data_IF_247409650928
#
_entry.id   IF_247409650928
#
_cell.length_a   1.000
_cell.length_b   1.000
_cell.length_c   1.000
_cell.angle_alpha   90.00
_cell.angle_beta   90.00
_cell.angle_gamma   90.00
#
_symmetry.space_group_name_H-M   'P 1'
#
loop_
_entity.id
_entity.type
_entity.pdbx_description
1 polymer ?
#
# COMPACT_ATOMS: atom_id res chain seq x y z
N UNK A 1 -14.97 9.64 54.58
CA UNK A 1 -16.19 9.00 53.84
C UNK A 1 -14.96 9.67 52.02
N UNK A 2 -14.39 8.95 51.59
CA UNK A 2 -14.01 10.13 49.97
C UNK A 2 -14.67 8.75 48.81
N UNK A 3 -14.86 9.53 48.53
CA UNK A 3 -15.69 10.03 47.25
C UNK A 3 -14.94 9.30 45.63
N UNK A 4 -15.19 8.33 45.41
CA UNK A 4 -14.27 7.92 44.15
C UNK A 4 -15.15 8.61 42.91
N UNK A 5 -14.29 9.70 42.17
CA UNK A 5 -15.15 9.85 40.92
C UNK A 5 -14.54 8.93 39.56
N UNK A 6 -15.12 8.27 38.89
CA UNK A 6 -15.30 7.33 37.95
C UNK A 6 -14.61 8.26 37.24
N UNK A 7 -13.31 7.57 36.75
CA UNK A 7 -12.67 8.55 35.01
C UNK A 7 -13.39 7.59 34.13
N UNK A 8 -14.02 8.17 33.43
CA UNK A 8 -14.60 7.99 32.06
C UNK A 8 -13.35 7.91 31.13
N UNK A 9 -13.30 6.63 30.56
CA UNK A 9 -12.04 6.72 29.34
C UNK A 9 -12.84 6.99 28.14
N UNK A 10 -13.01 8.12 27.61
CA UNK A 10 -13.56 8.17 26.16
C UNK A 10 -12.68 7.33 25.29
N UNK A 11 -13.59 6.15 24.89
CA UNK A 11 -13.38 5.74 23.40
C UNK A 11 -14.01 6.74 21.84
N UNK A 12 -13.89 7.18 22.51
CA UNK A 12 -14.43 8.65 20.86
C UNK A 12 -13.99 8.52 19.84
N UNK A 13 -12.19 8.43 20.00
CA UNK A 13 -11.21 8.48 18.67
C UNK A 13 -10.96 8.08 17.38
N UNK A 14 -11.36 6.66 17.52
CA UNK A 14 -11.29 5.90 16.59
C UNK A 14 -12.50 5.81 15.43
N UNK A 15 -13.80 6.14 15.69
CA UNK A 15 -15.28 6.06 14.75
C UNK A 15 -15.21 7.97 14.32
N UNK A 16 -14.00 8.88 14.65
CA UNK A 16 -14.43 10.37 14.15
C UNK A 16 -13.44 10.53 12.47
N UNK A 17 -12.04 9.38 12.56
CA UNK A 17 -11.39 9.71 11.92
C UNK A 17 -12.04 9.05 10.28
N UNK A 18 -12.96 7.77 10.62
CA UNK A 18 -13.60 7.46 9.46
C UNK A 18 -14.38 7.90 8.54
N UNK A 19 -14.96 8.76 9.08
CA UNK A 19 -16.43 10.11 9.25
C UNK A 19 -15.81 10.76 8.16
N UNK A 20 -14.42 10.98 8.09
CA UNK A 20 -13.91 12.49 7.35
C UNK A 20 -12.64 11.48 6.28
N UNK A 21 -13.20 10.16 5.77
CA UNK A 21 -12.61 9.81 4.51
C UNK A 21 -13.25 9.23 3.53
N UNK A 22 -12.83 9.82 2.11
CA UNK A 22 -13.58 9.74 1.01
C UNK A 22 -13.54 8.36 0.84
N UNK A 23 -14.36 7.59 -0.03
CA UNK A 23 -14.56 6.36 -0.68
C UNK A 23 -13.53 6.60 -2.13
N UNK A 24 -12.89 5.47 -2.63
CA UNK A 24 -12.10 5.41 -3.74
C UNK A 24 -12.48 4.80 -4.46
N UNK A 25 -13.51 4.03 -3.82
CA UNK A 25 -14.57 2.95 -4.78
C UNK A 25 -15.96 2.62 -4.15
N UNK A 26 -16.35 2.09 -4.88
CA UNK A 26 -18.08 2.48 -4.74
C UNK A 26 -18.38 0.92 -4.29
N UNK A 27 -17.86 0.17 -4.55
CA UNK A 27 -18.09 -1.79 -4.47
C UNK A 27 -18.82 -2.10 -5.52
N UNK A 28 -19.15 -1.45 -6.82
CA UNK A 28 -19.88 -1.93 -7.72
C UNK A 28 -19.18 -1.89 -9.10
N UNK A 29 -18.67 -0.67 -9.39
CA UNK A 29 -18.28 -0.18 -10.81
C UNK A 29 -16.56 0.11 -9.97
N UNK A 30 -15.55 0.09 -11.87
CA UNK A 30 -14.43 0.25 -11.71
C UNK A 30 -14.15 1.91 -12.24
N UNK A 31 -15.38 2.63 -12.63
CA UNK A 31 -15.43 4.01 -12.13
C UNK A 31 -14.62 4.70 -11.31
N UNK A 32 -14.00 5.42 -12.32
CA UNK A 32 -12.56 6.12 -11.50
C UNK A 32 -11.05 5.89 -11.39
N UNK A 33 -11.14 4.15 -12.08
CA UNK A 33 -10.35 3.24 -12.45
C UNK A 33 -9.74 2.86 -13.75
N UNK A 34 -8.76 2.37 -14.10
CA UNK A 34 -8.34 2.55 -15.56
C UNK A 34 -7.35 1.74 -15.41
N UNK A 35 -7.02 0.27 -16.12
CA UNK A 35 -6.20 -0.43 -16.00
C UNK A 35 -6.40 -1.38 -17.34
N UNK A 36 -5.43 -2.43 -17.88
CA UNK A 36 -5.19 -3.71 -18.57
C UNK A 36 -6.56 -4.08 -19.08
N UNK A 37 -7.18 -4.34 -20.12
CA UNK A 37 -8.69 -4.34 -19.81
C UNK A 37 -8.44 -6.26 -19.91
N UNK A 38 -9.73 -7.18 -19.38
CA UNK A 38 -9.29 -8.21 -19.23
C UNK A 38 -9.04 -8.85 -17.85
N UNK A 39 -7.94 -8.20 -16.97
CA UNK A 39 -7.27 -8.37 -16.08
C UNK A 39 -8.33 -8.67 -14.62
N UNK A 40 -8.66 -6.83 -14.59
CA UNK A 40 -9.39 -6.26 -13.67
C UNK A 40 -11.06 -6.52 -13.94
N UNK A 41 -11.90 -6.84 -12.76
CA UNK A 41 -13.05 -6.78 -12.48
C UNK A 41 -13.58 -6.60 -10.97
N UNK A 42 -14.90 -6.39 -10.83
CA UNK A 42 -15.44 -6.20 -9.37
C UNK A 42 -16.45 -7.53 -9.59
N UNK A 43 -15.57 -8.17 -7.93
CA UNK A 43 -16.49 -9.36 -7.69
C UNK A 43 -16.53 -8.96 -5.84
N UNK A 44 -18.22 -9.45 -5.37
CA UNK A 44 -18.41 -10.07 -4.67
C UNK A 44 -18.08 -8.17 -3.46
N UNK A 45 -17.99 -7.08 -4.33
CA UNK A 45 -17.58 -5.90 -3.63
C UNK A 45 -16.59 -5.36 -3.26
N UNK A 46 -15.80 -6.41 -4.30
CA UNK A 46 -14.35 -5.86 -4.06
C UNK A 46 -13.65 -5.68 -5.25
N UNK A 47 -12.93 -5.23 -5.77
CA UNK A 47 -11.73 -4.85 -7.03
C UNK A 47 -10.71 -6.34 -7.26
N UNK A 48 -11.18 -6.97 -8.16
CA UNK A 48 -10.56 -8.34 -8.13
C UNK A 48 -9.86 -8.12 -9.54
N UNK A 49 -8.34 -8.69 -9.22
CA UNK A 49 -7.38 -8.45 -10.32
C UNK A 49 -7.15 -9.80 -10.39
N UNK A 50 -6.85 -11.11 -11.55
CA UNK A 50 -6.23 -11.95 -11.67
C UNK A 50 -5.55 -12.28 -13.04
N UNK A 51 -4.93 -12.99 -12.89
CA UNK A 51 -4.27 -13.89 -14.02
C UNK A 51 -4.54 -15.63 -13.87
N UNK A 52 -4.39 -15.99 -15.10
CA UNK A 52 -4.72 -17.71 -15.59
C UNK A 52 -3.26 -18.28 -16.16
N UNK A 53 -3.65 -19.42 -16.12
CA UNK A 53 -2.26 -20.14 -17.38
C UNK A 53 -2.89 -19.68 -18.60
N UNK A 54 -3.93 -19.63 -19.03
CA UNK A 54 -4.37 -18.85 -20.82
C UNK A 54 -4.21 -17.98 -20.31
N UNK A 55 -4.43 -16.83 -19.37
CA UNK A 55 -3.86 -15.44 -19.48
C UNK A 55 -2.92 -14.72 -18.81
N UNK A 56 -1.12 -15.17 -18.87
CA UNK A 56 -0.18 -14.97 -18.07
C UNK A 56 -0.19 -13.60 -18.30
N UNK A 57 0.32 -12.56 -17.77
CA UNK A 57 1.43 -11.48 -17.76
C UNK A 57 2.58 -11.51 -18.11
N UNK A 58 3.32 -10.45 -18.81
CA UNK A 58 4.62 -10.46 -19.43
C UNK A 58 5.19 -9.86 -18.33
N UNK A 59 4.39 -8.95 -17.89
CA UNK A 59 5.40 -8.14 -16.77
C UNK A 59 4.23 -7.23 -15.81
N UNK A 60 4.43 -6.48 -14.80
CA UNK A 60 3.47 -6.19 -13.92
C UNK A 60 2.60 -5.00 -14.43
N UNK A 61 1.53 -5.07 -14.16
CA UNK A 61 0.75 -4.45 -14.53
C UNK A 61 -0.26 -3.66 -13.31
N UNK A 62 -1.08 -2.57 -13.58
CA UNK A 62 -1.41 -1.47 -12.66
C UNK A 62 -3.06 -1.36 -12.81
N UNK A 63 -3.85 -1.25 -11.84
CA UNK A 63 -4.98 -0.50 -12.03
C UNK A 63 -4.96 0.54 -11.28
N UNK A 64 -4.85 1.85 -12.01
CA UNK A 64 -4.68 3.43 -11.88
C UNK A 64 -5.60 4.34 -11.62
N UNK A 65 -5.86 4.44 -10.18
CA UNK A 65 -6.56 5.35 -10.18
C UNK A 65 -6.62 6.37 -10.61
N UNK A 66 -7.97 7.34 -11.64
CA UNK A 66 -8.29 8.59 -12.79
C UNK A 66 -8.28 9.63 -12.00
N UNK A 67 -8.83 9.80 -10.82
CA UNK A 67 -9.33 11.04 -10.50
C UNK A 67 -8.37 12.00 -9.84
N UNK A 68 -6.96 11.91 -10.04
CA UNK A 68 -6.02 12.65 -9.58
C UNK A 68 -5.46 11.97 -9.12
N UNK A 69 -3.88 12.90 -8.60
CA UNK A 69 -2.47 12.61 -7.40
C UNK A 69 -2.86 12.84 -6.28
N UNK A 70 -2.47 12.03 -5.80
CA UNK A 70 -2.52 12.52 -3.85
C UNK A 70 -0.38 13.11 -3.53
N UNK A 71 -0.79 13.50 -2.43
CA UNK A 71 0.39 14.15 -2.07
C UNK A 71 0.17 13.78 -0.28
N UNK A 72 -0.31 14.26 0.38
CA UNK A 72 -0.31 14.32 1.48
C UNK A 72 -1.32 13.56 2.01
N UNK A 73 -1.71 12.21 2.60
CA UNK A 73 -2.61 11.71 2.64
C UNK A 73 -2.37 10.81 3.66
N UNK A 74 -3.69 9.61 4.26
CA UNK A 74 -3.58 8.39 4.75
C UNK A 74 -4.45 7.77 4.16
N UNK A 75 -4.42 6.82 3.50
CA UNK A 75 -5.05 5.84 2.41
C UNK A 75 -5.21 4.50 3.35
N UNK A 76 -6.33 4.16 3.64
CA UNK A 76 -6.72 2.83 4.46
C UNK A 76 -7.65 1.96 3.26
N UNK A 77 -7.19 0.76 3.18
CA UNK A 77 -7.91 -0.60 2.51
C UNK A 77 -7.97 -1.80 2.97
N UNK A 78 -8.62 -2.84 2.50
CA UNK A 78 -8.65 -4.04 2.53
C UNK A 78 -8.03 -4.88 1.55
N UNK A 79 -7.13 -5.69 1.85
CA UNK A 79 -6.27 -6.64 0.46
C UNK A 79 -6.96 -8.32 0.77
N UNK A 80 -6.87 -9.13 0.20
CA UNK A 80 -6.45 -10.38 0.11
C UNK A 80 -5.79 -10.60 -1.13
N UNK A 81 -5.08 -11.78 -0.94
CA UNK A 81 -4.44 -12.16 -2.22
C UNK A 81 -4.21 -13.59 -2.11
N UNK A 82 -4.54 -14.63 -2.83
CA UNK A 82 -3.99 -16.19 -3.31
C UNK A 82 -3.18 -16.53 -4.57
N UNK A 83 -2.07 -16.90 -4.12
CA UNK A 83 -0.67 -16.86 -5.10
C UNK A 83 0.00 -15.51 -4.73
N UNK A 84 1.15 -15.32 -5.63
CA UNK A 84 1.47 -14.70 -6.16
C UNK A 84 2.08 -13.28 -5.46
N UNK A 85 2.71 -11.97 -5.91
CA UNK A 85 2.48 -10.94 -5.32
C UNK A 85 1.74 -9.43 -5.64
N UNK A 86 1.38 -8.90 -4.80
CA UNK A 86 0.77 -7.77 -5.18
C UNK A 86 1.39 -5.96 -4.41
N UNK A 87 0.66 -5.15 -4.37
CA UNK A 87 0.96 -3.85 -4.32
C UNK A 87 0.25 -2.72 -3.80
N UNK A 88 0.21 -1.25 -3.10
CA UNK A 88 -0.50 -0.80 -3.57
C UNK A 88 0.81 0.81 -3.73
N UNK A 89 0.58 1.17 -5.04
CA UNK A 89 1.38 2.11 -5.64
C UNK A 89 0.69 3.61 -5.36
N UNK A 90 1.86 4.30 -4.78
CA UNK A 90 1.69 5.83 -4.02
C UNK A 90 2.74 6.64 -4.23
N UNK A 91 1.87 8.25 -4.92
CA UNK A 91 3.43 9.31 -5.58
C UNK A 91 3.78 8.74 -6.45
N UNK A 92 3.19 7.71 -7.49
CA UNK A 92 3.63 6.73 -9.15
C UNK A 92 3.83 7.49 -10.01
N UNK A 93 4.49 7.20 -10.61
CA UNK A 93 3.62 7.84 -12.08
C UNK A 93 3.71 6.40 -13.36
N UNK A 94 3.06 6.89 -14.31
CA UNK A 94 2.63 5.83 -15.03
C UNK A 94 3.66 6.07 -16.10
N UNK A 95 4.35 4.75 -16.20
CA UNK A 95 5.74 4.49 -17.21
C UNK A 95 5.35 4.44 -18.34
N UNK A 96 4.40 3.61 -18.66
CA UNK A 96 3.90 3.23 -20.04
C UNK A 96 2.65 2.76 -19.69
N UNK A 97 1.92 3.85 -20.52
CA UNK A 97 -0.14 4.00 -20.76
C UNK A 97 -0.51 2.52 -21.09
N UNK A 98 -0.17 2.47 -22.37
CA UNK A 98 -0.68 0.99 -23.34
C UNK A 98 -0.60 -0.25 -22.67
N UNK A 99 0.54 -0.36 -21.60
CA UNK A 99 0.43 -1.91 -20.61
C UNK A 99 0.31 -0.93 -19.25
N UNK A 100 -0.55 0.23 -18.74
CA UNK A 100 -0.25 0.20 -17.46
C UNK A 100 0.41 0.15 -16.60
N UNK A 101 1.63 0.13 -17.21
CA UNK A 101 3.20 0.04 -16.06
C UNK A 101 3.35 1.27 -15.23
N UNK A 102 3.67 0.81 -13.57
CA UNK A 102 3.72 2.02 -13.06
C UNK A 102 5.05 1.85 -11.94
N UNK A 103 5.85 3.39 -11.93
CA UNK A 103 6.62 2.75 -11.06
C UNK A 103 7.19 3.94 -9.81
N UNK A 104 7.35 3.97 -8.83
CA UNK A 104 6.98 4.42 -7.80
C UNK A 104 7.11 3.83 -6.14
N UNK A 105 6.81 4.45 -5.34
CA UNK A 105 6.34 3.87 -3.59
C UNK A 105 5.70 2.55 -3.92
N UNK A 106 5.66 1.69 -3.27
CA UNK A 106 4.89 0.55 -3.28
C UNK A 106 4.76 0.07 -1.47
N UNK A 107 3.52 0.12 -1.61
CA UNK A 107 3.38 -0.63 -0.32
C UNK A 107 3.13 -2.22 -0.63
N UNK A 108 4.11 -3.16 -0.42
CA UNK A 108 3.99 -4.44 -1.16
C UNK A 108 3.41 -5.49 0.01
N UNK A 109 2.55 -6.45 -0.92
CA UNK A 109 2.49 -7.70 0.19
C UNK A 109 2.05 -8.82 -0.86
N UNK A 110 2.33 -10.02 -0.24
CA UNK A 110 2.38 -11.05 -1.04
C UNK A 110 1.51 -12.32 -0.43
N UNK A 111 1.51 -13.74 -1.40
CA UNK A 111 0.64 -14.67 -0.49
C UNK A 111 1.78 -15.23 0.03
N UNK A 112 3.26 -15.08 -0.47
CA UNK A 112 4.34 -15.61 0.67
C UNK A 112 4.76 -14.96 1.75
N UNK A 113 5.62 -15.01 2.56
CA UNK A 113 5.94 -14.41 3.94
C UNK A 113 7.33 -13.64 3.64
N UNK A 114 7.63 -13.41 2.59
CA UNK A 114 9.39 -12.57 2.66
C UNK A 114 8.60 -11.05 2.53
N UNK A 115 7.67 -10.67 1.71
CA UNK A 115 7.87 -9.14 1.24
C UNK A 115 6.80 -8.42 1.77
N UNK A 116 5.62 -8.99 2.25
CA UNK A 116 4.13 -8.22 2.99
C UNK A 116 4.92 -7.17 3.84
N UNK A 117 4.80 -6.16 3.80
CA UNK A 117 4.58 -4.52 4.46
C UNK A 117 5.85 -4.23 4.49
N UNK A 118 6.94 -4.79 3.08
CA UNK A 118 8.07 -4.14 3.25
C UNK A 118 7.66 -2.44 2.18
N UNK A 119 8.48 -1.36 2.30
CA UNK A 119 8.40 -0.56 1.47
C UNK A 119 9.66 -0.41 0.04
N UNK A 120 8.87 -0.43 -0.64
CA UNK A 120 9.70 -0.89 -1.83
C UNK A 120 9.16 0.12 -3.09
N UNK A 121 10.54 0.68 -4.21
CA UNK A 121 10.49 1.53 -5.18
C UNK A 121 10.27 0.69 -6.59
N UNK A 122 9.01 0.38 -7.28
CA UNK A 122 8.75 0.00 -8.35
C UNK A 122 9.98 0.40 -9.28
N UNK A 123 10.81 -0.19 -10.35
CA UNK A 123 11.48 0.85 -11.62
C UNK A 123 11.98 2.00 -10.73
N UNK A 124 12.91 2.07 -9.19
CA UNK A 124 12.97 2.94 -8.92
C UNK A 124 14.18 2.15 -7.85
N UNK A 125 14.49 2.54 -6.56
CA UNK A 125 15.86 2.31 -5.71
C UNK A 125 15.37 1.34 -5.13
N UNK A 126 14.46 0.01 -5.71
CA UNK A 126 14.07 -1.45 -5.00
C UNK A 126 13.67 -1.20 -3.41
N UNK A 127 14.25 -1.88 -2.33
CA UNK A 127 13.82 -1.99 -0.96
C UNK A 127 14.03 -0.73 -0.57
N UNK A 128 13.43 0.01 -0.07
CA UNK A 128 13.79 1.42 1.19
C UNK A 128 13.77 1.00 2.21
N UNK A 129 13.08 -0.38 2.79
CA UNK A 129 12.44 -0.57 3.88
C UNK A 129 11.97 -1.98 4.29
N UNK A 130 13.06 -2.66 4.97
CA UNK A 130 12.38 -4.15 5.05
C UNK A 130 10.94 -3.99 6.25
N UNK A 131 10.35 -5.31 6.11
CA UNK A 131 9.92 -5.48 7.15
C UNK A 131 9.86 -5.64 8.69
N UNK A 132 9.61 -4.49 9.37
CA UNK A 132 9.89 -4.06 10.58
C UNK A 132 11.11 -3.33 10.92
N UNK A 133 11.19 -2.38 9.94
CA UNK A 133 12.53 -1.19 10.09
C UNK A 133 12.00 0.30 10.00
N UNK A 134 12.45 0.96 10.51
CA UNK A 134 12.76 2.33 10.36
C UNK A 134 14.01 2.74 9.51
N UNK A 135 13.84 3.10 8.55
CA UNK A 135 15.19 3.51 7.50
C UNK A 135 15.00 5.04 7.18
N UNK A 136 16.48 6.03 6.93
CA UNK A 136 16.74 7.36 6.23
C UNK A 136 16.97 6.88 5.18
N UNK A 137 17.04 7.17 4.00
CA UNK A 137 17.07 7.13 2.59
C UNK A 137 17.58 8.57 2.32
N UNK A 138 18.72 8.46 1.51
CA UNK A 138 19.51 10.02 1.13
C UNK A 138 20.40 9.71 0.27
N UNK A 139 20.26 10.56 -0.86
CA UNK A 139 21.55 11.16 -1.59
C UNK A 139 22.81 10.46 -1.24
N UNK A 140 23.75 10.12 -1.85
CA UNK A 140 25.44 10.41 -1.30
C UNK A 140 25.62 10.44 -2.30
N UNK A 141 26.39 11.68 -3.04
CA UNK A 141 27.09 11.37 -4.26
C UNK A 141 26.38 10.90 -5.60
N UNK A 142 25.03 10.97 -5.63
CA UNK A 142 24.04 10.08 -6.68
C UNK A 142 23.87 8.93 -6.04
N UNK A 143 24.17 8.50 -5.48
CA UNK A 143 23.94 7.11 -4.87
C UNK A 143 22.97 6.74 -3.66
N UNK A 144 21.84 6.07 -4.11
CA UNK A 144 20.59 5.74 -2.89
C UNK A 144 21.72 5.46 -1.44
N UNK A 145 21.62 5.77 -0.37
CA UNK A 145 22.21 5.11 0.68
C UNK A 145 21.23 4.96 1.70
N UNK A 146 20.68 4.05 2.11
CA UNK A 146 19.45 3.26 3.01
C UNK A 146 20.18 3.23 4.06
N UNK A 147 19.59 4.12 5.65
CA UNK A 147 20.42 3.79 7.23
C UNK A 147 18.90 3.12 7.55
N UNK A 148 19.02 2.28 8.36
CA UNK A 148 18.24 1.17 9.29
C UNK A 148 18.04 2.43 10.22
N UNK A 149 17.41 2.80 11.02
CA UNK A 149 17.76 4.36 12.17
C UNK A 149 16.92 3.47 13.15
N UNK A 150 15.90 2.09 13.35
CA UNK A 150 15.20 1.71 14.40
C UNK A 150 14.48 0.86 13.79
N UNK A 151 14.35 -0.11 14.48
CA UNK A 151 13.56 -2.10 14.52
C UNK A 151 12.32 -1.45 14.99
N UNK A 152 11.02 -1.60 14.53
CA UNK A 152 9.75 -1.42 14.33
C UNK A 152 9.19 -2.79 15.49
N UNK A 153 9.94 -4.29 15.69
CA UNK A 153 9.36 -5.31 15.96
C UNK A 153 10.43 -6.52 15.18
N UNK A 154 10.33 -7.68 15.48
CA UNK A 154 10.76 -8.62 14.89
C UNK A 154 9.80 -8.78 13.74
N UNK A 155 10.46 -9.35 12.46
CA UNK A 155 9.88 -9.26 10.93
C UNK A 155 9.12 -10.78 11.12
N UNK A 156 9.49 -11.92 11.78
CA UNK A 156 8.96 -12.93 11.36
C UNK A 156 7.34 -12.77 12.89
N UNK A 157 7.60 -12.25 13.86
CA UNK A 157 6.31 -11.54 14.66
C UNK A 157 5.16 -10.63 13.77
N UNK A 158 5.64 -9.78 13.50
CA UNK A 158 4.94 -8.90 12.14
C UNK A 158 4.31 -10.12 11.27
N UNK A 159 4.66 -10.88 10.54
CA UNK A 159 4.32 -11.69 9.47
C UNK A 159 3.57 -12.44 10.17
N UNK A 160 3.34 -13.00 11.11
CA UNK A 160 2.63 -13.83 12.62
C UNK A 160 1.02 -12.95 11.94
N UNK A 161 0.93 -12.05 11.91
CA UNK A 161 -0.37 -10.86 11.99
C UNK A 161 -0.81 -11.07 10.76
N UNK A 162 -0.10 -11.18 9.59
CA UNK A 162 -0.36 -10.85 8.86
C UNK A 162 -1.31 -12.65 8.32
N UNK A 163 -3.03 -12.58 7.17
CA UNK A 163 -3.73 -13.23 7.38
C UNK A 163 -3.22 -14.53 6.26
N UNK A 164 -3.09 -15.06 5.96
CA UNK A 164 -3.29 -15.99 4.38
C UNK A 164 -3.93 -16.23 4.12
N UNK A 165 -4.43 -15.47 2.70
CA UNK A 165 -5.86 -16.23 1.71
C UNK A 165 -6.88 -15.28 2.54
N UNK A 166 -7.07 -14.11 3.22
CA UNK A 166 -7.39 -13.61 4.26
C UNK A 166 -7.87 -12.30 4.27
N UNK A 167 -8.66 -11.63 4.19
CA UNK A 167 -8.80 -9.96 4.72
C UNK A 167 -7.95 -9.32 5.55
N UNK A 168 -6.76 -8.90 4.93
CA UNK A 168 -5.99 -7.50 5.89
C UNK A 168 -6.45 -6.17 5.80
N UNK A 169 -6.12 -5.60 6.87
CA UNK A 169 -6.54 -3.98 6.85
C UNK A 169 -5.02 -3.35 6.29
N UNK A 170 -5.10 -2.74 5.51
CA UNK A 170 -3.73 -2.23 4.98
C UNK A 170 -3.23 -0.46 5.11
N UNK A 171 -2.85 0.39 5.91
CA UNK A 171 -2.61 1.49 5.89
C UNK A 171 -1.59 2.01 5.43
N UNK A 172 -1.43 3.15 4.98
CA UNK A 172 -0.37 3.99 4.04
C UNK A 172 -0.48 5.31 4.51
N UNK A 173 0.46 6.02 5.26
CA UNK A 173 0.57 7.22 5.42
C UNK A 173 1.72 8.18 4.84
N UNK A 174 1.60 8.81 4.19
CA UNK A 174 2.57 9.93 3.41
C UNK A 174 2.50 11.37 3.81
N UNK A 175 2.80 11.93 4.81
CA UNK A 175 2.98 12.89 5.04
C UNK A 175 4.90 13.73 4.96
N UNK A 176 4.72 14.98 3.95
CA UNK A 176 5.99 15.09 3.38
C UNK A 176 6.86 14.09 2.68
N UNK A 177 7.85 13.86 3.62
CA UNK A 177 9.04 13.18 2.96
C UNK A 177 8.85 11.33 4.39
N UNK A 178 7.99 11.60 5.43
CA UNK A 178 7.44 10.21 6.29
C UNK A 178 6.54 9.86 5.87
N UNK A 179 6.90 8.46 5.21
CA UNK A 179 5.73 7.20 4.68
C UNK A 179 6.20 6.08 5.80
N UNK A 180 4.77 5.77 5.65
CA UNK A 180 4.31 4.82 7.24
C UNK A 180 3.57 3.75 6.50
N UNK A 181 3.36 2.38 6.89
CA UNK A 181 3.06 0.81 6.44
C UNK A 181 2.47 0.38 7.70
N UNK A 182 0.94 0.14 7.47
CA UNK A 182 0.95 -0.65 8.74
C UNK A 182 0.19 -2.11 8.00
N UNK A 183 0.17 -3.43 8.83
CA UNK A 183 -1.19 -4.36 8.13
C UNK A 183 -1.75 -4.65 9.76
N UNK A 184 -2.52 -5.14 9.48
CA UNK A 184 -3.89 -5.19 10.84
C UNK A 184 -3.39 -4.62 11.95
N UNK A 185 -3.11 -3.38 11.53
CA UNK A 185 -3.04 -2.31 13.01
C UNK A 185 -1.76 -2.37 13.23
N UNK A 186 -0.12 -3.33 12.54
CA UNK A 186 0.97 -3.22 13.55
C UNK A 186 1.53 -2.89 11.93
N UNK A 187 2.46 -1.58 12.48
CA UNK A 187 3.53 -0.77 11.61
C UNK A 187 4.69 -1.49 11.13
N UNK A 188 4.87 -2.07 9.56
CA UNK A 188 5.67 -2.74 8.95
C UNK A 188 6.45 -2.09 8.18
N UNK A 189 6.54 -0.72 8.14
CA UNK A 189 7.90 -0.04 7.92
C UNK A 189 7.32 1.23 7.70
N UNK A 190 8.70 2.38 8.23
CA UNK A 190 8.54 3.39 8.54
C UNK A 190 10.18 4.32 7.66
N UNK A 191 9.61 5.19 6.60
CA UNK A 191 10.88 5.51 6.18
C UNK A 191 10.81 7.48 5.89
N UNK A 192 11.78 7.79 6.30
CA UNK A 192 11.72 9.37 6.05
C UNK A 192 12.72 9.74 4.96
N UNK A 193 12.24 9.78 3.70
CA UNK A 193 13.02 9.92 2.18
C UNK A 193 13.89 10.92 2.59
N UNK A 194 14.70 11.55 2.38
CA UNK A 194 15.74 12.17 2.45
C UNK A 194 16.57 12.90 0.80
N UNK A 195 16.18 11.90 0.41
CA UNK A 195 16.53 11.81 -1.13
C UNK A 195 15.51 13.31 -2.20
N UNK A 196 16.13 13.96 -1.94
CA UNK A 196 15.47 15.15 -2.62
C UNK A 196 15.14 15.08 -4.16
N UNK A 197 16.48 14.31 -4.85
CA UNK A 197 16.36 14.22 -6.25
C UNK A 197 15.25 13.04 -6.80
N UNK A 198 15.14 11.71 -5.53
CA UNK A 198 14.61 10.73 -6.21
C UNK A 198 13.38 10.41 -5.54
N UNK A 199 13.33 11.20 -4.37
CA UNK A 199 12.18 11.26 -3.49
C UNK A 199 10.72 12.23 -3.69
N UNK A 200 9.85 10.82 -4.58
CA UNK A 200 8.49 11.47 -4.47
C UNK A 200 7.65 12.42 -3.53
N UNK A 201 7.09 13.74 -3.70
CA UNK A 201 6.16 14.50 -2.95
C UNK A 201 4.61 14.09 -3.38
N UNK A 202 3.94 13.78 -4.78
CA UNK A 202 2.98 13.62 -5.31
C UNK A 202 2.87 12.76 -6.39
N UNK A 203 1.58 12.36 -6.55
CA UNK A 203 1.81 10.92 -7.97
C UNK A 203 0.57 10.12 -8.12
N UNK A 204 0.46 9.50 -8.38
CA UNK A 204 -0.84 8.31 -8.86
C UNK A 204 -0.93 7.40 -7.51
N UNK A 205 -2.01 6.89 -7.43
CA UNK A 205 -2.13 5.95 -6.99
C UNK A 205 -2.69 4.81 -7.91
N UNK A 206 -2.21 3.81 -7.43
CA UNK A 206 -2.44 2.45 -8.29
C UNK A 206 -2.49 1.14 -7.45
N UNK A 207 -2.89 0.12 -8.13
CA UNK A 207 -3.31 -1.20 -7.34
C UNK A 207 -2.22 -2.46 -8.36
N UNK A 208 -1.48 -3.56 -8.26
CA UNK A 208 -0.76 -4.44 -8.81
C UNK A 208 -1.33 -5.40 -9.17
N UNK A 209 -0.95 -6.15 -10.50
CA UNK A 209 -0.92 -7.94 -10.74
C UNK A 209 0.71 -7.79 -10.89
N UNK A 210 0.89 -8.42 -9.95
CA UNK A 210 2.45 -9.11 -10.46
C UNK A 210 2.35 -9.77 -11.71
N UNK A 211 3.46 -9.68 -12.57
CA UNK A 211 3.56 -11.26 -13.64
C UNK A 211 4.15 -12.12 -12.60
N UNK A 212 3.74 -13.77 -12.74
CA UNK A 212 4.06 -14.30 -12.02
C UNK A 212 2.92 -15.62 -12.47
N UNK A 213 3.10 -16.46 -11.72
CA UNK A 213 2.22 -17.66 -11.25
C UNK A 213 1.10 -17.16 -11.61
N UNK A 214 -0.37 -17.97 -12.21
CA UNK A 214 -2.30 -17.85 -11.77
C UNK A 214 -2.04 -17.27 -10.63
N UNK A 215 -2.57 -15.97 -10.33
CA UNK A 215 -2.84 -15.43 -9.34
C UNK A 215 -4.43 -14.78 -9.22
N UNK A 216 -4.57 -14.57 -7.87
CA UNK A 216 -6.34 -13.60 -7.49
C UNK A 216 -5.49 -12.41 -6.24
N UNK A 217 -5.88 -11.41 -6.76
CA UNK A 217 -5.57 -10.10 -5.69
C UNK A 217 -6.49 -9.41 -5.54
N UNK A 218 -7.54 -8.78 -4.09
CA UNK A 218 -8.83 -8.35 -4.22
C UNK A 218 -8.65 -6.99 -3.30
N UNK A 219 -9.37 -6.27 -3.57
CA UNK A 219 -8.66 -4.92 -2.57
C UNK A 219 -10.51 -4.55 -2.82
N UNK A 220 -10.79 -4.02 -1.37
CA UNK A 220 -12.24 -3.48 -0.82
C UNK A 220 -11.68 -2.25 -0.21
N UNK A 221 -13.16 -1.13 0.30
CA UNK A 221 -13.04 -0.31 1.31
C UNK A 221 -11.96 0.45 1.16
N UNK A 222 -11.44 1.15 0.10
CA UNK A 222 -10.41 1.86 -0.26
C UNK A 222 -10.93 3.13 0.35
N UNK A 223 -10.29 3.95 1.21
CA UNK A 223 -10.83 5.53 1.30
C UNK A 223 -9.58 6.10 1.78
N UNK A 224 -9.44 7.46 1.51
CA UNK A 224 -8.08 8.25 1.70
C UNK A 224 -8.83 9.53 2.61
N UNK A 225 -7.95 9.95 3.44
CA UNK A 225 -8.36 11.30 3.99
C UNK A 225 -6.93 12.01 3.22
N UNK A 226 -7.03 13.49 3.16
CA UNK A 226 -5.91 14.58 3.12
C UNK A 226 -5.30 14.88 4.04
N UNK A 227 -3.90 14.69 4.24
CA UNK A 227 -3.54 15.84 5.38
C UNK A 227 -2.91 17.05 5.13
#
# INVERSE_FOLDING_TARGET
>A
MKRLVPVLCLFAGVLGLYAAATPLFDGKTLTGWDGLPGFWSVQEGAIAGRTTKEQPLKQNTFLVYTNGTLDNFELRLRYRIANGNSGIQYRSKLMDPALFVVGGYQADFEAGKTYSGILYEERGRGILAERGQRTIVRDVNGATKIEVAAKLGDSAEIQRKIRDEDWNDYVVIANGNHLMHFINGQMTADVVDMDTAKGAKSGILAIQIHVGPPMIVQFKDIRIKRL
#
